data_IF_196971440606
#
_entry.id   IF_196971440606
#
_cell.length_a   1.000
_cell.length_b   1.000
_cell.length_c   1.000
_cell.angle_alpha   90.00
_cell.angle_beta   90.00
_cell.angle_gamma   90.00
#
_symmetry.space_group_name_H-M   'P 1'
#
loop_
_entity.id
_entity.type
_entity.pdbx_description
1 polymer ?
#
# COMPACT_ATOMS: atom_id res chain seq x y z
N UNK A 1 67.78 -24.16 -21.34
CA UNK A 1 67.39 -24.47 -19.96
C UNK A 1 66.32 -23.32 -19.62
N UNK A 2 65.35 -23.31 -19.02
CA UNK A 2 64.88 -22.29 -18.62
C UNK A 2 63.06 -22.40 -18.99
N UNK A 3 62.26 -23.26 -18.33
CA UNK A 3 60.95 -23.54 -19.30
C UNK A 3 60.20 -22.29 -17.56
N UNK A 4 59.93 -21.49 -19.07
CA UNK A 4 58.83 -20.50 -17.91
C UNK A 4 57.52 -21.10 -17.72
N UNK A 5 56.99 -21.62 -16.55
CA UNK A 5 55.60 -22.04 -16.25
C UNK A 5 54.65 -20.85 -16.29
N UNK A 6 54.17 -21.02 -17.06
CA UNK A 6 52.83 -19.85 -17.20
C UNK A 6 51.49 -20.59 -16.23
N UNK A 7 51.55 -19.81 -15.38
CA UNK A 7 50.26 -20.27 -14.05
C UNK A 7 49.09 -19.53 -14.54
N UNK A 8 48.29 -19.82 -15.22
CA UNK A 8 46.79 -19.23 -15.29
C UNK A 8 45.78 -20.15 -14.46
N UNK A 9 45.88 -18.63 -13.72
CA UNK A 9 44.59 -18.50 -12.34
C UNK A 9 43.39 -18.48 -13.26
N UNK A 10 42.61 -19.51 -13.39
CA UNK A 10 40.97 -19.65 -13.64
C UNK A 10 40.42 -18.95 -12.12
N UNK A 11 39.83 -17.74 -13.38
CA UNK A 11 38.68 -16.96 -12.10
C UNK A 11 37.47 -18.27 -12.26
N UNK A 12 37.63 -18.71 -11.49
CA UNK A 12 36.14 -19.51 -10.90
C UNK A 12 35.39 -18.40 -10.80
N UNK A 13 34.45 -18.27 -11.90
CA UNK A 13 32.93 -17.61 -11.68
C UNK A 13 32.34 -18.11 -10.77
N UNK A 14 32.12 -18.34 -9.13
CA UNK A 14 31.10 -18.74 -8.66
C UNK A 14 29.61 -18.23 -8.95
N UNK A 15 28.60 -18.93 -9.46
CA UNK A 15 27.60 -18.53 -9.85
C UNK A 15 26.60 -17.94 -8.58
N UNK A 16 26.73 -16.38 -8.27
CA UNK A 16 25.86 -16.35 -7.29
C UNK A 16 24.21 -16.37 -7.23
N UNK A 17 24.42 -17.48 -6.78
CA UNK A 17 23.08 -17.75 -6.55
C UNK A 17 21.99 -16.87 -5.61
N UNK A 18 21.23 -16.23 -6.73
CA UNK A 18 20.35 -15.06 -6.22
C UNK A 18 19.56 -15.56 -5.19
N UNK A 19 19.76 -14.37 -3.84
CA UNK A 19 19.12 -14.85 -2.67
C UNK A 19 17.47 -14.62 -3.02
N UNK A 20 16.94 -15.92 -2.67
CA UNK A 20 15.63 -15.52 -2.22
C UNK A 20 15.25 -15.35 -1.52
N UNK A 21 14.70 -14.44 -1.44
CA UNK A 21 14.52 -12.64 -0.73
C UNK A 21 14.27 -13.14 0.84
N UNK A 22 15.36 -12.59 1.24
CA UNK A 22 15.65 -12.52 2.81
C UNK A 22 14.65 -11.61 3.58
N UNK A 23 14.53 -11.96 4.37
CA UNK A 23 13.83 -11.06 5.00
C UNK A 23 15.02 -9.99 5.56
N UNK A 24 13.73 -8.24 5.49
CA UNK A 24 14.60 -7.07 5.49
C UNK A 24 13.92 -6.27 6.82
N UNK A 25 14.43 -6.26 7.59
CA UNK A 25 14.03 -5.35 8.66
C UNK A 25 13.05 -4.13 8.87
N UNK A 26 14.03 -3.47 7.62
CA UNK A 26 14.21 -1.92 7.26
C UNK A 26 12.26 -1.96 6.59
N UNK A 27 12.32 -2.56 5.63
CA UNK A 27 10.83 -2.59 5.39
C UNK A 27 9.84 -3.04 6.18
N UNK A 28 9.58 -3.81 6.68
CA UNK A 28 8.68 -3.34 7.94
C UNK A 28 8.72 -2.75 9.05
N UNK A 29 10.06 -2.32 9.46
CA UNK A 29 9.71 -1.23 10.38
C UNK A 29 9.32 0.13 9.93
N UNK A 30 9.17 0.55 8.62
CA UNK A 30 8.64 1.39 7.63
C UNK A 30 7.20 1.50 7.82
N UNK A 31 6.59 0.13 7.93
CA UNK A 31 5.10 -0.38 7.77
C UNK A 31 4.24 -0.37 8.98
N UNK A 32 4.78 -0.58 9.80
CA UNK A 32 4.63 -0.31 11.10
C UNK A 32 4.39 -0.13 12.20
N UNK A 33 3.87 0.30 13.15
CA UNK A 33 3.98 1.61 14.73
C UNK A 33 5.55 1.74 15.49
N UNK A 34 5.58 2.86 15.93
CA UNK A 34 6.96 2.96 16.32
C UNK A 34 6.91 1.96 17.74
N UNK A 35 7.95 1.18 18.12
CA UNK A 35 7.96 0.73 19.21
C UNK A 35 7.18 -1.00 19.15
N UNK A 36 6.91 -1.11 17.87
CA UNK A 36 6.31 -2.51 17.61
C UNK A 36 7.57 -3.54 17.55
N UNK A 37 7.25 -5.26 18.47
CA UNK A 37 8.40 -5.72 18.36
C UNK A 37 7.65 -7.07 17.90
N UNK A 38 8.58 -7.93 17.41
CA UNK A 38 8.43 -8.82 16.07
C UNK A 38 9.30 -10.04 16.42
N UNK A 39 8.65 -11.50 16.29
CA UNK A 39 9.56 -12.18 16.10
C UNK A 39 10.91 -11.99 14.89
N UNK A 40 12.24 -12.68 14.75
CA UNK A 40 12.76 -12.65 13.81
C UNK A 40 12.91 -13.91 12.73
N UNK A 41 12.25 -14.27 11.73
CA UNK A 41 11.67 -15.44 10.68
C UNK A 41 13.00 -15.94 10.71
N UNK A 42 14.07 -15.58 11.11
CA UNK A 42 15.34 -15.99 10.41
C UNK A 42 15.56 -16.98 11.55
N UNK A 43 15.12 -16.80 13.09
CA UNK A 43 15.76 -17.58 14.33
C UNK A 43 15.12 -17.58 15.28
N UNK A 44 14.14 -18.65 16.44
CA UNK A 44 13.48 -19.03 16.41
C UNK A 44 13.31 -17.99 18.16
N UNK A 45 14.85 -17.80 18.29
CA UNK A 45 15.79 -17.12 19.56
C UNK A 45 15.55 -15.87 19.20
N UNK A 46 15.44 -14.87 17.76
CA UNK A 46 15.75 -13.78 17.60
C UNK A 46 14.29 -13.36 17.48
N UNK A 47 14.45 -11.33 17.76
CA UNK A 47 13.56 -10.61 17.63
C UNK A 47 13.72 -9.22 17.19
N UNK A 48 12.60 -8.74 16.42
CA UNK A 48 13.14 -7.41 16.05
C UNK A 48 12.60 -6.53 16.46
N UNK A 49 12.98 -4.99 17.34
CA UNK A 49 12.16 -3.92 17.70
C UNK A 49 12.31 -2.68 16.24
N UNK A 50 11.03 -1.84 15.85
CA UNK A 50 11.46 -0.54 15.34
C UNK A 50 11.27 0.07 16.77
N UNK A 51 12.17 0.79 16.26
CA UNK A 51 12.77 1.90 17.20
C UNK A 51 12.95 3.65 15.86
N UNK A 52 11.83 4.29 16.03
CA UNK A 52 11.32 5.81 15.15
C UNK A 52 12.31 4.92 13.43
N UNK A 53 11.14 3.87 13.09
CA UNK A 53 11.13 3.34 11.48
C UNK A 53 12.89 2.18 11.77
N UNK A 54 14.00 2.27 12.29
CA UNK A 54 14.87 1.86 12.33
C UNK A 54 14.85 0.43 13.22
N UNK A 55 14.87 -0.43 13.08
CA UNK A 55 15.28 -1.95 13.30
C UNK A 55 16.03 -2.57 14.35
N UNK A 56 16.00 -2.44 15.93
CA UNK A 56 16.88 -2.87 16.53
C UNK A 56 16.43 -4.19 16.67
N UNK A 57 17.83 -5.06 16.68
CA UNK A 57 17.60 -6.48 16.79
C UNK A 57 18.46 -7.32 18.44
N UNK A 58 17.90 -8.25 18.71
CA UNK A 58 18.49 -9.11 19.99
C UNK A 58 17.86 -10.22 19.94
N UNK A 59 18.27 -11.18 20.92
CA UNK A 59 18.67 -12.76 20.90
C UNK A 59 17.97 -13.24 22.65
N UNK A 60 17.01 -14.37 22.60
CA UNK A 60 17.21 -14.43 23.94
C UNK A 60 18.24 -15.87 24.02
N UNK A 61 18.08 -15.88 25.24
CA UNK A 61 19.82 -17.16 25.84
C UNK A 61 19.14 -18.14 25.60
N UNK A 62 19.68 -18.99 25.49
CA UNK A 62 20.08 -20.58 25.42
C UNK A 62 18.71 -21.22 26.07
N UNK A 63 17.94 -22.06 25.03
CA UNK A 63 16.75 -22.66 25.20
C UNK A 63 15.67 -22.29 25.40
N UNK A 64 15.79 -20.51 24.95
CA UNK A 64 14.66 -20.14 25.13
C UNK A 64 14.45 -19.61 23.48
N UNK A 65 13.16 -19.24 23.28
CA UNK A 65 12.24 -18.86 22.23
C UNK A 65 11.43 -17.28 22.21
N UNK A 66 11.83 -16.34 21.18
CA UNK A 66 10.60 -15.58 21.77
C UNK A 66 9.65 -15.81 20.87
N UNK A 67 8.81 -15.14 22.12
CA UNK A 67 7.37 -15.00 21.74
C UNK A 67 6.94 -14.00 22.17
N UNK A 68 6.54 -13.11 20.54
CA UNK A 68 5.83 -11.92 20.48
C UNK A 68 4.35 -11.55 21.20
N UNK A 69 3.49 -12.51 21.40
CA UNK A 69 2.52 -12.07 22.19
C UNK A 69 2.71 -11.26 23.45
N UNK A 70 3.43 -12.51 24.20
CA UNK A 70 3.71 -12.16 25.46
C UNK A 70 5.26 -10.92 25.39
N UNK A 71 5.33 -10.63 24.20
CA UNK A 71 7.09 -10.04 24.44
C UNK A 71 8.46 -10.10 25.11
N UNK A 72 8.36 -11.58 25.51
CA UNK A 72 9.25 -12.63 26.69
C UNK A 72 9.78 -13.66 26.00
N UNK A 73 11.00 -14.21 26.71
CA UNK A 73 11.56 -14.86 26.65
C UNK A 73 10.86 -16.32 26.82
N UNK A 74 10.54 -17.17 26.61
CA UNK A 74 10.24 -18.61 26.98
C UNK A 74 10.71 -19.40 26.58
N UNK A 75 10.82 -20.34 27.69
CA UNK A 75 11.02 -21.80 27.42
C UNK A 75 10.67 -22.27 25.52
N UNK A 76 11.63 -22.99 25.23
CA UNK A 76 11.76 -23.26 23.96
C UNK A 76 10.26 -24.67 23.51
N UNK A 77 10.13 -25.09 24.87
CA UNK A 77 8.86 -26.02 24.22
C UNK A 77 7.68 -25.32 24.59
N UNK A 78 7.29 -24.04 24.77
CA UNK A 78 5.94 -23.16 25.19
C UNK A 78 5.54 -22.54 23.91
N UNK A 79 6.75 -22.51 22.87
CA UNK A 79 6.48 -21.21 22.19
C UNK A 79 6.81 -22.60 20.53
N UNK A 80 5.58 -22.13 19.51
CA UNK A 80 6.22 -22.47 18.28
C UNK A 80 7.45 -22.00 17.27
N UNK A 81 8.27 -22.69 16.85
CA UNK A 81 9.19 -21.59 16.11
C UNK A 81 8.63 -22.33 14.91
N UNK A 82 8.45 -21.31 13.98
CA UNK A 82 8.43 -20.41 12.95
C UNK A 82 9.50 -19.58 12.12
N UNK A 83 10.20 -20.23 11.39
CA UNK A 83 11.50 -19.68 11.21
C UNK A 83 11.59 -20.23 10.05
N UNK A 84 12.32 -19.63 8.77
CA UNK A 84 13.21 -19.62 7.81
C UNK A 84 13.80 -20.60 7.91
N UNK A 85 15.00 -20.60 8.95
CA UNK A 85 16.08 -21.73 9.70
C UNK A 85 15.77 -21.81 10.71
N UNK A 86 14.97 -22.99 10.94
CA UNK A 86 14.46 -23.79 12.05
C UNK A 86 15.33 -24.41 13.28
N UNK A 87 16.85 -24.54 12.42
CA UNK A 87 17.73 -24.96 13.22
C UNK A 87 18.60 -24.10 13.41
N UNK A 88 19.00 -22.68 13.21
CA UNK A 88 19.39 -21.51 13.68
C UNK A 88 19.57 -21.39 15.40
N UNK A 89 18.30 -21.76 16.03
CA UNK A 89 18.16 -21.75 17.79
C UNK A 89 18.35 -22.94 18.34
N UNK A 90 18.53 -23.96 17.53
CA UNK A 90 18.74 -26.08 17.90
C UNK A 90 20.01 -26.14 17.57
N UNK A 91 21.02 -26.19 18.69
CA UNK A 91 22.03 -26.68 18.90
C UNK A 91 21.67 -28.57 18.61
N UNK A 92 21.30 -29.43 18.69
CA UNK A 92 20.86 -30.90 18.39
C UNK A 92 19.40 -31.15 18.09
N UNK A 93 18.80 -31.84 17.44
CA UNK A 93 17.74 -32.55 17.56
C UNK A 93 16.99 -32.91 15.96
N UNK A 94 15.52 -32.70 15.94
CA UNK A 94 14.74 -32.61 15.10
C UNK A 94 13.69 -31.59 15.29
N UNK A 95 13.05 -30.58 14.16
CA UNK A 95 11.89 -29.46 13.93
C UNK A 95 11.61 -29.70 12.95
N UNK A 96 10.46 -29.38 12.89
CA UNK A 96 9.11 -29.31 11.85
C UNK A 96 10.11 -28.47 10.89
N UNK A 97 9.67 -29.12 8.85
CA UNK A 97 9.69 -28.26 8.15
C UNK A 97 8.90 -27.60 8.05
N UNK A 98 9.03 -26.06 8.37
CA UNK A 98 7.84 -24.96 8.36
C UNK A 98 7.36 -24.66 6.93
N UNK A 99 7.52 -25.15 5.81
CA UNK A 99 7.24 -25.24 4.26
C UNK A 99 6.61 -26.33 4.19
N UNK A 100 6.77 -27.82 4.43
CA UNK A 100 5.84 -29.12 4.45
C UNK A 100 5.69 -29.63 5.85
N UNK A 101 4.09 -30.44 5.51
CA UNK A 101 3.85 -31.01 6.71
C UNK A 101 4.55 -32.69 6.75
N UNK A 102 4.86 -32.91 5.89
CA UNK A 102 5.79 -34.18 5.21
C UNK A 102 7.44 -34.03 5.59
N UNK A 103 7.85 -33.02 5.82
CA UNK A 103 9.23 -32.28 6.01
C UNK A 103 9.79 -32.05 7.25
N UNK A 104 10.97 -32.92 7.54
CA UNK A 104 11.93 -32.34 8.56
C UNK A 104 12.87 -31.92 8.93
N UNK A 105 13.93 -30.97 9.93
CA UNK A 105 15.41 -30.93 9.77
C UNK A 105 15.72 -31.87 11.05
N UNK A 106 17.00 -32.34 10.48
CA UNK A 106 17.70 -32.87 11.57
C UNK A 106 19.17 -31.94 11.73
N UNK A 107 19.07 -31.09 12.90
CA UNK A 107 19.71 -29.86 13.27
C UNK A 107 20.62 -30.94 14.18
N UNK A 108 22.24 -30.20 13.44
CA UNK A 108 23.44 -30.84 14.19
C UNK A 108 24.67 -29.43 14.48
N UNK A 109 24.84 -29.13 15.84
CA UNK A 109 25.65 -27.36 15.71
C UNK A 109 24.91 -26.57 15.02
N UNK A 110 23.24 -26.52 14.99
CA UNK A 110 22.79 -25.25 14.63
C UNK A 110 22.38 -25.27 12.56
N UNK A 111 23.20 -26.25 12.83
CA UNK A 111 22.95 -26.86 10.67
C UNK A 111 22.11 -27.99 10.38
N UNK A 112 20.78 -27.56 9.86
CA UNK A 112 19.93 -28.45 9.32
C UNK A 112 20.07 -28.96 7.96
N UNK A 113 20.03 -30.57 8.06
CA UNK A 113 20.17 -31.58 7.04
C UNK A 113 18.46 -31.62 6.60
N UNK A 114 18.39 -31.80 5.59
CA UNK A 114 16.14 -31.84 5.56
C UNK A 114 16.32 -33.76 5.00
N UNK A 115 15.10 -33.58 5.70
CA UNK A 115 14.14 -34.95 5.59
C UNK A 115 12.89 -34.78 5.33
N UNK A 116 12.90 -36.31 4.42
CA UNK A 116 10.84 -36.30 4.05
C UNK A 116 10.54 -37.75 4.78
N UNK A 117 9.57 -37.56 5.33
CA UNK A 117 9.17 -38.64 5.87
C UNK A 117 8.30 -39.56 4.89
N UNK A 118 7.91 -40.97 4.46
CA UNK A 118 7.31 -41.36 3.44
C UNK A 118 6.10 -41.28 3.06
N UNK A 119 5.50 -41.80 1.48
CA UNK A 119 4.54 -41.28 0.77
C UNK A 119 3.37 -41.52 2.39
N UNK A 120 2.04 -40.15 2.24
CA UNK A 120 1.16 -40.71 3.76
C UNK A 120 1.59 -40.77 4.93
N UNK A 121 2.78 -39.88 4.98
CA UNK A 121 2.98 -39.68 6.87
C UNK A 121 3.28 -37.93 6.75
N UNK A 122 3.00 -37.65 7.84
CA UNK A 122 3.47 -36.11 8.59
C UNK A 122 4.46 -36.49 9.32
N UNK A 123 5.16 -35.61 9.83
CA UNK A 123 6.18 -35.25 10.67
C UNK A 123 5.58 -34.74 11.92
N UNK A 124 5.33 -35.21 12.94
CA UNK A 124 4.91 -34.99 14.35
C UNK A 124 6.07 -34.53 15.09
N UNK A 125 5.98 -32.93 15.77
CA UNK A 125 7.53 -32.70 16.49
C UNK A 125 7.43 -32.61 17.69
N UNK A 126 6.03 -33.13 18.14
CA UNK A 126 5.84 -33.76 19.29
C UNK A 126 6.48 -35.32 19.85
N UNK A 127 6.24 -35.69 18.66
CA UNK A 127 7.04 -37.29 18.93
C UNK A 127 8.46 -37.35 18.34
N UNK A 128 9.04 -36.70 17.50
CA UNK A 128 9.93 -36.60 16.55
C UNK A 128 10.25 -37.99 15.39
N UNK A 129 8.66 -38.49 15.07
CA UNK A 129 8.59 -39.16 14.42
C UNK A 129 7.38 -38.90 12.96
N UNK A 130 7.27 -39.75 11.78
CA UNK A 130 6.46 -39.73 11.24
C UNK A 130 5.40 -40.92 11.10
N UNK A 131 4.17 -39.88 11.04
CA UNK A 131 2.80 -40.52 11.46
C UNK A 131 1.28 -40.55 10.75
N UNK A 132 1.38 -41.42 10.46
CA UNK A 132 0.18 -42.02 9.25
C UNK A 132 -0.54 -41.00 9.67
N UNK A 133 -1.51 -39.93 8.66
CA UNK A 133 -2.28 -39.34 8.97
C UNK A 133 -2.18 -38.49 10.30
N UNK A 134 -1.02 -37.49 10.67
CA UNK A 134 -0.99 -37.18 11.77
C UNK A 134 -1.84 -35.47 11.38
N UNK A 135 -2.57 -34.91 11.81
CA UNK A 135 -3.12 -33.77 11.21
C UNK A 135 -1.90 -32.85 10.71
N UNK A 136 -2.10 -32.50 9.37
CA UNK A 136 -1.61 -30.54 8.74
C UNK A 136 -2.30 -29.88 9.02
N UNK A 137 -1.70 -28.66 10.39
CA UNK A 137 -2.24 -27.49 10.51
C UNK A 137 -1.85 -27.30 9.19
N UNK A 138 -3.09 -26.94 9.03
CA UNK A 138 -2.91 -25.88 7.55
C UNK A 138 -1.76 -24.98 7.17
N UNK A 139 -0.57 -25.41 6.12
CA UNK A 139 0.50 -24.92 5.64
C UNK A 139 0.55 -23.66 6.29
N UNK A 140 1.44 -23.51 6.91
CA UNK A 140 2.03 -22.16 7.73
C UNK A 140 2.94 -21.83 6.49
N UNK A 141 2.07 -20.45 6.20
CA UNK A 141 3.75 -19.27 5.36
C UNK A 141 4.45 -18.92 5.87
N UNK A 142 5.51 -19.26 6.19
CA UNK A 142 6.12 -18.85 7.09
C UNK A 142 6.85 -17.36 7.19
N UNK A 143 6.63 -16.69 5.29
CA UNK A 143 6.72 -15.36 4.90
C UNK A 143 5.13 -14.80 5.21
N UNK A 144 4.07 -14.83 5.65
CA UNK A 144 3.40 -14.20 6.10
C UNK A 144 3.50 -13.55 7.33
N UNK A 145 3.05 -12.25 7.56
CA UNK A 145 3.85 -11.38 8.13
C UNK A 145 3.32 -11.55 9.44
N UNK A 146 2.22 -12.03 9.25
CA UNK A 146 1.44 -12.56 10.87
C UNK A 146 2.36 -13.54 11.31
N UNK A 147 3.04 -14.17 10.92
CA UNK A 147 3.76 -15.11 11.95
C UNK A 147 4.70 -14.76 12.46
N UNK A 148 5.49 -13.16 12.30
CA UNK A 148 6.30 -12.20 12.90
C UNK A 148 5.15 -11.45 14.13
N UNK A 149 4.53 -10.67 13.60
CA UNK A 149 3.79 -9.74 13.86
C UNK A 149 2.91 -9.92 15.13
N UNK A 150 2.88 -9.55 16.30
CA UNK A 150 1.74 -9.91 17.63
C UNK A 150 0.41 -9.39 16.99
N UNK A 151 -1.03 -9.93 17.52
CA UNK A 151 -2.06 -9.70 16.98
C UNK A 151 -2.23 -8.23 17.58
N UNK A 152 -3.38 -7.69 16.74
CA UNK A 152 -3.60 -6.27 16.53
C UNK A 152 -2.83 -5.14 16.38
N UNK A 153 -1.30 -5.85 15.36
CA UNK A 153 -0.39 -4.69 14.66
C UNK A 153 -1.28 -4.36 13.60
N UNK A 154 -1.10 -3.22 13.35
CA UNK A 154 -1.50 -2.58 11.66
C UNK A 154 -0.46 -2.24 11.06
N UNK A 155 -0.62 -2.71 10.00
CA UNK A 155 0.70 -2.59 8.92
C UNK A 155 -0.09 -1.95 7.45
N UNK A 156 1.20 -0.65 7.33
CA UNK A 156 0.70 0.28 6.31
C UNK A 156 0.68 -0.49 4.77
N UNK A 157 -0.29 -0.86 4.01
CA UNK A 157 -0.26 -1.17 2.92
C UNK A 157 0.98 -0.86 1.46
N UNK A 158 2.42 -1.01 1.30
CA UNK A 158 3.20 -0.74 0.60
C UNK A 158 2.46 -0.20 -1.02
N UNK A 159 1.38 -1.02 -1.26
CA UNK A 159 1.05 -0.33 -2.42
C UNK A 159 -0.21 0.43 -2.73
N UNK A 160 -0.82 0.97 -1.37
CA UNK A 160 -2.16 1.19 -1.46
C UNK A 160 -2.16 2.31 -0.46
N UNK A 161 -1.89 3.48 -0.45
CA UNK A 161 -1.53 4.94 0.85
C UNK A 161 -3.02 4.30 1.58
N UNK A 162 -3.96 4.42 1.11
CA UNK A 162 -5.75 4.12 1.73
C UNK A 162 -5.76 2.74 2.24
N UNK A 163 -4.89 2.10 1.92
CA UNK A 163 -4.52 0.37 2.52
C UNK A 163 -3.83 0.34 3.60
N UNK A 164 -4.40 -0.65 4.52
CA UNK A 164 -3.70 -0.92 5.90
C UNK A 164 -4.30 -2.88 5.49
N UNK A 165 -3.03 -3.45 6.58
CA UNK A 165 -3.41 -4.64 6.80
C UNK A 165 -3.71 -4.89 8.94
N UNK A 166 -4.06 -6.45 9.27
CA UNK A 166 -3.55 -6.46 10.60
C UNK A 166 -3.58 -8.02 10.55
N UNK A 167 -3.09 -8.33 11.73
CA UNK A 167 -2.83 -9.77 12.33
C UNK A 167 -3.40 -9.63 13.07
N UNK A 168 -4.91 -11.28 12.69
CA UNK A 168 -5.51 -11.37 13.97
C UNK A 168 -5.53 -13.29 14.22
N UNK A 169 -5.40 -13.68 15.27
CA UNK A 169 -5.30 -15.03 15.19
C UNK A 169 -4.62 -15.87 13.84
N UNK A 170 -3.19 -14.78 13.80
CA UNK A 170 -2.30 -15.62 12.67
C UNK A 170 -2.88 -15.37 11.12
N UNK A 171 -3.63 -14.46 11.15
CA UNK A 171 -4.73 -14.82 9.79
C UNK A 171 -4.39 -12.63 9.53
N UNK A 172 -4.30 -12.53 7.83
CA UNK A 172 -3.82 -11.63 7.66
C UNK A 172 -4.96 -10.79 7.28
N UNK A 173 -5.71 -9.57 8.09
CA UNK A 173 -6.59 -8.67 7.85
C UNK A 173 -7.14 -7.56 6.86
N UNK A 174 -7.33 -7.53 5.48
CA UNK A 174 -6.71 -5.81 4.69
C UNK A 174 -8.09 -5.10 5.26
N UNK A 175 -7.90 -4.02 5.23
CA UNK A 175 -8.68 -3.06 5.59
C UNK A 175 -8.35 -1.67 4.39
N UNK A 176 -9.28 -0.62 4.36
CA UNK A 176 -8.98 0.38 4.02
C UNK A 176 -9.79 1.96 4.78
N UNK A 177 -9.02 2.81 4.56
CA UNK A 177 -9.19 4.01 5.45
C UNK A 177 -10.83 4.75 4.83
N UNK A 178 -11.29 4.89 5.68
CA UNK A 178 -12.46 5.92 5.23
C UNK A 178 -12.19 6.92 4.45
N UNK A 179 -12.76 6.69 3.23
CA UNK A 179 -12.85 8.55 2.19
C UNK A 179 -12.00 8.22 1.95
N UNK A 180 -11.49 9.76 1.84
CA UNK A 180 -9.72 9.59 0.88
C UNK A 180 -8.61 9.57 1.67
N UNK A 181 -8.86 9.25 2.97
CA UNK A 181 -7.81 9.27 4.30
C UNK A 181 -6.97 8.19 3.82
N UNK A 182 -5.51 8.58 4.21
CA UNK A 182 -4.23 7.81 4.15
C UNK A 182 -4.33 7.08 5.63
N UNK A 183 -3.35 5.94 5.22
CA UNK A 183 -3.02 5.16 6.59
C UNK A 183 -1.71 5.56 6.60
N UNK A 184 -1.82 5.87 8.01
CA UNK A 184 -0.15 6.67 9.02
C UNK A 184 0.35 5.00 9.38
N UNK A 185 1.54 4.55 9.07
CA UNK A 185 2.12 3.56 10.07
C UNK A 185 2.34 4.03 11.22
N UNK A 186 3.14 5.66 11.35
CA UNK A 186 3.35 5.81 12.96
C UNK A 186 2.64 6.17 13.96
N UNK A 187 0.96 6.37 13.38
CA UNK A 187 0.26 6.70 14.01
C UNK A 187 -0.87 5.69 14.42
N UNK A 188 -0.93 4.47 13.53
CA UNK A 188 -1.97 3.22 13.35
C UNK A 188 -3.23 3.72 13.36
N UNK A 189 -2.86 4.97 12.63
CA UNK A 189 -4.55 5.27 12.15
C UNK A 189 -4.38 5.85 11.12
N UNK A 190 -6.09 6.55 10.63
CA UNK A 190 -6.56 7.09 9.14
C UNK A 190 -5.96 8.50 9.20
N UNK A 191 -5.14 9.18 8.74
CA UNK A 191 -4.98 10.70 8.88
C UNK A 191 -5.45 11.08 7.60
N UNK A 192 -5.22 12.45 7.07
CA UNK A 192 -5.81 13.62 6.37
C UNK A 192 -4.41 13.01 5.28
N UNK A 193 -4.61 13.36 3.98
CA UNK A 193 -3.52 13.29 3.11
C UNK A 193 -2.24 14.08 2.91
N UNK A 194 -2.80 15.03 3.50
CA UNK A 194 -1.47 16.22 3.74
C UNK A 194 -0.67 15.82 4.81
N UNK A 195 -1.11 15.19 6.02
CA UNK A 195 -0.37 14.69 7.25
C UNK A 195 0.68 13.23 6.74
N UNK A 196 0.37 13.05 5.68
CA UNK A 196 1.04 11.35 5.50
C UNK A 196 1.70 11.38 3.74
N UNK A 197 2.68 11.09 3.90
CA UNK A 197 3.87 11.11 2.26
C UNK A 197 2.92 9.77 1.48
N UNK A 198 2.44 9.87 1.01
CA UNK A 198 1.88 8.75 0.03
C UNK A 198 3.21 8.47 -0.63
N UNK A 199 4.11 7.34 -0.32
CA UNK A 199 4.75 6.86 -1.27
C UNK A 199 4.97 5.53 -1.38
N UNK A 200 4.70 5.12 -2.86
CA UNK A 200 4.64 3.61 -3.23
C UNK A 200 4.72 4.21 -4.59
N UNK A 201 5.38 2.95 -5.28
CA UNK A 201 5.93 3.41 -6.82
C UNK A 201 4.66 1.86 -7.47
N UNK A 202 3.60 2.22 -7.65
CA UNK A 202 2.64 1.31 -8.29
C UNK A 202 3.41 0.85 -9.58
N UNK A 203 3.47 -0.77 -10.03
CA UNK A 203 3.68 -1.19 -11.22
C UNK A 203 3.47 -0.12 -12.36
N UNK A 204 3.89 0.07 -13.11
CA UNK A 204 3.45 1.04 -14.26
C UNK A 204 2.45 0.54 -14.98
N UNK A 205 1.54 1.51 -15.08
CA UNK A 205 0.26 0.81 -15.80
C UNK A 205 0.27 1.09 -17.08
N UNK A 206 0.51 -0.03 -17.68
CA UNK A 206 0.59 0.12 -19.41
C UNK A 206 -0.94 0.97 -20.45
N UNK A 207 -0.50 2.00 -21.08
CA UNK A 207 -1.37 2.90 -21.68
C UNK A 207 -2.31 2.08 -22.51
N UNK A 208 -3.43 1.82 -22.17
CA UNK A 208 -4.21 1.17 -23.27
C UNK A 208 -4.38 2.14 -24.70
N UNK A 209 -4.26 1.37 -25.79
CA UNK A 209 -4.15 2.08 -27.41
C UNK A 209 -5.35 3.28 -27.10
N UNK A 210 -4.77 4.06 -27.57
CA UNK A 210 -5.64 5.67 -27.68
C UNK A 210 -5.60 6.33 -26.14
N UNK A 211 -4.93 5.96 -25.19
CA UNK A 211 -5.33 6.91 -23.68
C UNK A 211 -4.01 7.75 -23.77
N UNK A 212 -2.60 7.47 -24.16
CA UNK A 212 -1.47 8.35 -24.36
C UNK A 212 -1.12 8.53 -26.13
N UNK A 213 -1.54 9.74 -26.31
CA UNK A 213 -1.36 10.39 -28.06
C UNK A 213 0.30 9.95 -28.25
N UNK A 214 0.86 10.29 -27.19
CA UNK A 214 2.93 10.37 -27.04
C UNK A 214 3.30 9.99 -26.43
N UNK A 215 4.45 9.96 -26.07
CA UNK A 215 5.39 10.21 -24.93
C UNK A 215 5.49 11.40 -24.52
N UNK A 216 5.59 12.00 -23.03
CA UNK A 216 6.24 13.12 -22.72
C UNK A 216 4.49 13.89 -22.57
N UNK A 217 3.67 13.98 -22.41
CA UNK A 217 2.33 14.56 -22.51
C UNK A 217 1.57 13.70 -21.30
N UNK A 218 0.52 14.83 -20.86
CA UNK A 218 -0.05 14.49 -19.67
C UNK A 218 -1.57 14.25 -20.00
N UNK A 219 -2.22 13.92 -19.75
CA UNK A 219 -3.68 13.53 -20.03
C UNK A 219 -4.45 13.32 -18.60
N UNK A 220 -5.56 13.75 -18.96
CA UNK A 220 -6.91 13.65 -17.68
C UNK A 220 -7.05 11.85 -17.42
N UNK A 221 -7.11 11.63 -16.28
CA UNK A 221 -7.40 10.23 -16.09
C UNK A 221 -8.72 10.03 -15.78
N UNK A 222 -9.46 10.76 -16.52
CA UNK A 222 -11.01 10.44 -17.11
C UNK A 222 -11.57 9.81 -16.01
N UNK A 223 -11.29 9.89 -14.70
CA UNK A 223 -12.21 9.77 -13.54
C UNK A 223 -12.46 10.66 -12.35
N UNK A 224 -11.50 11.68 -12.35
CA UNK A 224 -11.10 12.78 -11.56
C UNK A 224 -11.38 14.13 -12.00
N UNK A 225 -11.75 14.95 -11.33
CA UNK A 225 -11.07 16.66 -11.94
C UNK A 225 -9.79 17.24 -11.49
N UNK A 226 -8.82 16.22 -10.40
CA UNK A 226 -8.07 17.07 -10.45
C UNK A 226 -6.66 15.87 -10.41
N UNK A 227 -7.05 14.20 -10.85
CA UNK A 227 -6.42 13.57 -11.69
C UNK A 227 -5.90 13.43 -13.14
N UNK A 228 -4.51 12.76 -13.14
CA UNK A 228 -3.73 12.95 -14.62
C UNK A 228 -2.94 11.84 -14.42
N UNK A 229 -2.66 11.62 -15.95
CA UNK A 229 -1.44 10.72 -16.02
C UNK A 229 -0.34 11.38 -16.72
N UNK A 230 0.92 11.31 -16.42
CA UNK A 230 2.34 11.39 -17.47
C UNK A 230 2.58 10.12 -17.89
N UNK A 231 2.26 10.09 -19.67
CA UNK A 231 2.44 9.58 -20.63
C UNK A 231 3.87 8.91 -20.20
N UNK A 232 5.04 8.09 -19.50
CA UNK A 232 6.32 7.90 -19.76
C UNK A 232 6.91 6.89 -20.44
N UNK A 233 7.56 6.72 -21.45
CA UNK A 233 8.14 6.30 -22.28
C UNK A 233 9.28 4.85 -21.72
N UNK A 234 8.97 3.48 -21.77
CA UNK A 234 9.72 2.62 -20.98
C UNK A 234 11.09 1.74 -22.09
N UNK A 235 12.15 1.61 -21.07
CA UNK A 235 12.87 1.07 -22.24
C UNK A 235 12.51 -0.05 -23.62
N UNK A 236 11.71 -0.74 -23.13
CA UNK A 236 11.00 -1.41 -24.57
C UNK A 236 10.25 -0.75 -25.52
N UNK A 237 9.66 0.51 -25.53
CA UNK A 237 9.64 1.24 -26.17
C UNK A 237 7.57 1.60 -26.03
N UNK A 238 7.60 0.87 -25.12
CA UNK A 238 5.81 0.57 -24.27
C UNK A 238 5.79 2.08 -23.40
N UNK A 239 4.38 2.61 -23.82
CA UNK A 239 4.26 3.86 -22.76
C UNK A 239 3.40 3.61 -21.17
N UNK A 240 4.23 4.01 -20.03
CA UNK A 240 3.61 3.83 -18.74
C UNK A 240 2.61 4.89 -18.84
N UNK A 241 1.33 4.67 -18.00
CA UNK A 241 1.09 5.82 -16.91
C UNK A 241 1.06 6.16 -15.89
N UNK A 242 1.82 7.26 -15.34
CA UNK A 242 1.83 7.39 -14.01
C UNK A 242 0.82 8.45 -13.53
N UNK A 243 0.45 7.80 -12.52
CA UNK A 243 -0.99 8.69 -12.33
C UNK A 243 -0.20 9.86 -11.34
N UNK A 244 -0.42 11.18 -11.42
CA UNK A 244 -0.40 12.39 -10.52
C UNK A 244 -1.98 12.84 -10.06
N UNK A 245 -1.51 13.58 -9.13
CA UNK A 245 -3.31 14.38 -8.50
C UNK A 245 -2.74 15.75 -8.40
N UNK A 246 -3.33 16.53 -8.72
CA UNK A 246 -3.11 18.08 -8.53
C UNK A 246 -3.20 18.32 -7.05
N UNK A 247 -2.77 19.38 -6.46
CA UNK A 247 -2.62 20.03 -5.06
C UNK A 247 -3.92 20.26 -4.76
N UNK A 248 -4.22 20.27 -3.55
CA UNK A 248 -5.99 20.84 -2.90
C UNK A 248 -6.26 22.18 -3.54
N UNK A 249 -7.65 22.54 -4.10
CA UNK A 249 -8.23 23.03 -4.89
C UNK A 249 -7.63 23.44 -6.33
N UNK A 250 -6.58 22.73 -6.83
CA UNK A 250 -6.52 22.38 -7.86
C UNK A 250 -7.11 21.37 -9.31
N UNK A 251 -7.57 21.69 -10.30
CA UNK A 251 -7.77 20.67 -10.87
C UNK A 251 -6.87 20.95 -12.22
N UNK A 252 -7.01 19.64 -12.46
CA UNK A 252 -6.07 19.04 -14.43
C UNK A 252 -7.08 19.53 -15.33
N UNK A 253 -6.08 20.30 -16.52
CA UNK A 253 -6.22 20.79 -17.42
C UNK A 253 -5.05 20.09 -18.39
N UNK A 254 -4.91 19.12 -19.94
CA UNK A 254 -4.56 18.90 -20.48
C UNK A 254 -4.05 19.72 -21.44
N UNK A 255 -4.60 21.29 -21.82
CA UNK A 255 -3.83 22.00 -22.52
C UNK A 255 -2.63 22.41 -22.38
N UNK A 256 -2.29 22.96 -23.79
CA UNK A 256 -0.56 23.42 -23.13
C UNK A 256 0.12 22.79 -22.67
N UNK A 257 0.40 21.32 -22.45
CA UNK A 257 1.16 20.39 -22.07
C UNK A 257 0.92 20.32 -20.64
N UNK A 258 -0.27 20.16 -19.91
CA UNK A 258 -0.81 19.81 -18.90
C UNK A 258 -0.55 20.68 -17.73
N UNK A 259 -1.93 21.14 -17.07
CA UNK A 259 -1.45 21.91 -15.86
C UNK A 259 -2.64 22.04 -14.76
N UNK A 260 -2.13 21.81 -13.31
CA UNK A 260 -3.08 21.95 -12.46
C UNK A 260 -3.23 23.64 -12.36
N UNK A 261 -4.59 23.97 -12.52
CA UNK A 261 -5.47 25.39 -12.36
C UNK A 261 -6.24 25.32 -10.96
N UNK A 262 -6.69 26.50 -10.84
CA UNK A 262 -7.72 26.80 -9.38
C UNK A 262 -9.14 26.02 -10.02
N UNK A 263 -9.30 25.30 -9.49
CA UNK A 263 -10.77 24.72 -9.59
C UNK A 263 -12.30 25.27 -10.23
N UNK A 264 -11.83 27.01 -10.11
CA UNK A 264 -13.23 27.68 -10.59
C UNK A 264 -12.78 28.69 -12.44
N UNK A 265 -11.59 27.86 -12.71
CA UNK A 265 -11.06 28.30 -13.52
C UNK A 265 -11.18 26.76 -14.73
N UNK A 266 -11.92 25.68 -14.45
CA UNK A 266 -12.13 24.47 -14.97
C UNK A 266 -13.12 24.08 -15.17
N UNK A 267 -14.51 24.06 -15.88
CA UNK A 267 -15.40 22.85 -16.37
C UNK A 267 -14.69 21.68 -15.82
N UNK A 268 -15.84 20.87 -15.19
CA UNK A 268 -15.48 19.67 -14.77
C UNK A 268 -17.50 18.76 -13.91
N UNK A 269 -17.05 18.02 -15.29
CA UNK A 269 -17.93 16.62 -15.17
C UNK A 269 -18.22 15.78 -14.03
N UNK A 270 -17.46 15.44 -13.49
CA UNK A 270 -16.71 14.98 -12.30
C UNK A 270 -16.78 15.16 -10.90
N UNK A 271 -17.11 14.79 -9.75
CA UNK A 271 -17.53 15.50 -8.35
C UNK A 271 -16.28 16.35 -8.12
N UNK A 272 -16.76 17.40 -8.20
CA UNK A 272 -15.90 18.64 -8.02
C UNK A 272 -15.46 19.28 -6.37
N UNK A 273 -15.91 18.18 -5.46
CA UNK A 273 -15.82 17.97 -3.77
C UNK A 273 -13.87 17.43 -4.03
N UNK A 274 -13.55 16.80 -4.81
CA UNK A 274 -12.45 16.08 -5.16
C UNK A 274 -11.17 17.02 -4.02
N UNK A 275 -10.48 16.04 -3.04
CA UNK A 275 -9.54 17.40 -2.42
C UNK A 275 -10.17 18.32 -1.67
N UNK A 276 -11.39 18.60 -1.40
CA UNK A 276 -12.01 19.20 -0.75
C UNK A 276 -12.63 18.49 0.75
N UNK A 277 -12.89 19.63 1.33
CA UNK A 277 -14.17 19.36 2.87
C UNK A 277 -12.40 17.83 4.11
N UNK A 278 -11.64 17.99 3.74
CA UNK A 278 -11.17 17.09 4.43
C UNK A 278 -11.00 17.60 5.79
N UNK A 279 -10.65 18.73 6.62
CA UNK A 279 -11.19 19.29 7.65
C UNK A 279 -12.26 19.75 8.62
N UNK A 280 -12.74 20.36 7.80
CA UNK A 280 -14.27 20.82 7.93
C UNK A 280 -15.11 20.89 6.39
N UNK A 281 -16.14 20.96 6.45
CA UNK A 281 -17.60 21.47 5.33
C UNK A 281 -16.54 22.46 4.45
N UNK A 282 -16.49 22.22 3.19
CA UNK A 282 -16.59 23.33 2.32
C UNK A 282 -17.22 22.99 1.38
N UNK A 283 -17.21 24.25 0.86
CA UNK A 283 -18.18 24.33 -0.47
C UNK A 283 -17.70 24.62 -1.99
N UNK A 284 -18.35 23.61 -3.29
CA UNK A 284 -17.38 24.35 -4.79
C UNK A 284 -18.98 24.13 -5.61
N UNK A 285 -18.44 25.38 -6.17
CA UNK A 285 -19.30 25.62 -7.66
C UNK A 285 -20.26 24.15 -8.32
N UNK A 286 -21.51 24.43 -8.18
CA UNK A 286 -22.10 23.87 -9.51
C UNK A 286 -22.07 23.52 -10.79
N UNK A 287 -21.69 23.01 -11.49
CA UNK A 287 -21.74 22.86 -12.66
C UNK A 287 -23.05 23.38 -13.84
N UNK A 288 -22.78 24.37 -15.12
CA UNK A 288 -23.72 24.79 -15.59
C UNK A 288 -25.10 25.23 -14.72
N UNK A 289 -25.08 26.16 -13.83
CA UNK A 289 -26.37 26.70 -13.28
C UNK A 289 -26.08 28.44 -13.23
N UNK A 290 -25.21 28.88 -13.82
CA UNK A 290 -24.71 30.22 -14.03
C UNK A 290 -23.85 31.10 -12.51
N UNK A 291 -23.45 29.99 -12.09
CA UNK A 291 -22.43 30.46 -10.34
C UNK A 291 -23.73 30.88 -9.31
N UNK A 292 -24.92 30.01 -9.34
CA UNK A 292 -25.46 30.31 -8.29
C UNK A 292 -26.15 29.27 -7.22
N UNK A 293 -25.65 28.27 -7.74
CA UNK A 293 -25.72 26.61 -6.60
C UNK A 293 -24.01 26.27 -6.15
N UNK A 294 -24.13 25.52 -4.91
CA UNK A 294 -22.94 24.94 -4.29
C UNK A 294 -23.36 24.06 -4.08
N UNK A 295 -22.01 22.55 -4.43
CA UNK A 295 -21.88 21.82 -3.26
C UNK A 295 -21.37 21.37 -2.42
N UNK A 296 -22.08 21.35 -0.87
CA UNK A 296 -20.97 21.00 0.44
C UNK A 296 -20.22 19.77 0.14
N UNK A 297 -19.13 19.63 0.07
CA UNK A 297 -17.98 18.90 0.55
C UNK A 297 -17.42 18.55 1.58
N UNK A 298 -17.65 17.05 2.12
CA UNK A 298 -17.21 16.43 3.16
C UNK A 298 -16.51 15.24 2.82
N UNK A 299 -15.02 14.56 2.76
CA UNK A 299 -14.17 14.04 2.90
C UNK A 299 -14.18 13.75 1.19
N UNK A 300 -13.70 14.31 0.40
CA UNK A 300 -13.73 14.43 -1.19
C UNK A 300 -14.97 14.10 -1.68
N UNK A 301 -15.95 14.15 -1.09
CA UNK A 301 -17.24 13.98 -1.55
C UNK A 301 -18.37 15.03 -1.50
N UNK A 302 -19.09 15.15 -2.06
CA UNK A 302 -20.78 15.52 -2.42
C UNK A 302 -21.43 14.94 -0.87
N UNK A 303 -21.46 16.06 -0.21
CA UNK A 303 -22.54 15.77 1.18
C UNK A 303 -24.18 16.44 0.79
N UNK A 304 -24.52 17.08 0.04
CA UNK A 304 -25.69 18.07 -0.42
C UNK A 304 -25.31 19.12 -1.64
N UNK A 305 -26.28 19.46 -1.88
CA UNK A 305 -26.38 20.97 -2.72
C UNK A 305 -27.48 22.08 -2.08
N UNK A 306 -26.82 22.99 -2.67
CA UNK A 306 -27.60 24.43 -1.94
C UNK A 306 -27.95 25.38 -3.45
N UNK A 307 -28.87 26.15 -3.46
CA UNK A 307 -28.87 27.39 -4.22
C UNK A 307 -28.53 28.70 -3.11
N UNK A 308 -27.74 30.14 -3.86
CA UNK A 308 -27.28 31.15 -2.88
C UNK A 308 -29.14 31.80 -3.04
N UNK A 309 -29.57 33.02 -2.44
CA UNK A 309 -31.22 32.88 -1.73
C UNK A 309 -30.99 34.25 -3.05
N UNK A 310 -32.15 35.20 -3.22
CA UNK A 310 -32.31 35.85 -4.17
C UNK A 310 -31.73 36.06 -5.50
N UNK A 311 -31.54 35.10 -5.89
CA UNK A 311 -30.64 34.82 -6.95
C UNK A 311 -29.25 35.55 -7.19
N UNK A 312 -28.83 35.50 -6.16
CA UNK A 312 -27.23 36.03 -5.54
C UNK A 312 -26.66 34.93 -6.20
N UNK A 313 -25.00 34.70 -6.50
CA UNK A 313 -24.04 34.17 -6.96
C UNK A 313 -23.49 33.76 -5.89
N UNK A 314 -22.46 32.33 -6.07
CA UNK A 314 -21.64 31.95 -5.28
C UNK A 314 -20.57 31.92 -5.95
N UNK A 315 -19.89 32.65 -4.84
CA UNK A 315 -18.05 32.99 -4.77
C UNK A 315 -17.66 31.85 -4.26
N UNK A 316 -16.91 31.18 -5.07
CA UNK A 316 -16.07 29.46 -4.80
C UNK A 316 -14.84 30.22 -3.79
N UNK A 317 -14.27 31.61 -4.13
CA UNK A 317 -12.93 31.71 -3.77
C UNK A 317 -13.28 31.87 -2.32
N UNK A 318 -14.17 33.07 -1.78
CA UNK A 318 -14.75 33.40 -0.43
C UNK A 318 -15.95 32.72 0.16
N UNK A 319 -16.05 31.36 -0.63
CA UNK A 319 -16.65 30.39 0.11
C UNK A 319 -18.21 30.68 0.53
N UNK A 320 -19.12 31.83 -0.33
CA UNK A 320 -19.57 32.39 0.40
C UNK A 320 -21.05 33.15 -1.03
N UNK A 321 -21.97 32.91 -0.78
CA UNK A 321 -23.24 33.90 -1.61
C UNK A 321 -22.74 35.28 -1.71
N UNK A 322 -23.02 35.83 -2.84
CA UNK A 322 -22.30 37.12 -3.39
C UNK A 322 -23.46 38.33 -3.97
N UNK A 323 -24.10 39.15 -3.69
CA UNK A 323 -24.37 40.04 -4.77
C UNK A 323 -23.76 40.68 -6.24
N UNK A 324 -22.28 40.30 -6.13
CA UNK A 324 -21.55 40.63 -6.91
C UNK A 324 -21.25 39.15 -8.03
N UNK A 325 -21.43 39.85 -9.74
CA UNK A 325 -21.75 38.94 -10.68
C UNK A 325 -20.63 37.75 -10.67
N UNK A 326 -21.00 36.53 -10.65
CA UNK A 326 -19.38 35.76 -10.27
C UNK A 326 -19.48 34.77 -11.97
N UNK A 327 -18.68 34.67 -12.39
CA UNK A 327 -18.56 34.28 -14.39
C UNK A 327 -17.81 33.71 -14.07
N UNK A 328 -17.25 32.69 -13.14
CA UNK A 328 -16.29 31.97 -13.21
C UNK A 328 -16.15 30.35 -14.29
N UNK A 329 -15.39 30.04 -14.93
CA UNK A 329 -15.62 28.76 -16.07
C UNK A 329 -16.05 27.77 -15.51
N UNK A 330 -15.63 27.55 -14.30
CA UNK A 330 -16.49 26.19 -13.79
C UNK A 330 -18.11 25.84 -13.80
N UNK A 331 -18.82 27.16 -13.44
CA UNK A 331 -20.21 27.07 -13.42
C UNK A 331 -20.75 28.13 -14.15
N UNK A 332 -20.44 27.83 -15.67
CA UNK A 332 -20.81 28.82 -16.75
C UNK A 332 -21.95 27.87 -17.23
N UNK A 333 -22.96 28.30 -17.90
CA UNK A 333 -23.84 27.67 -18.92
C UNK A 333 -23.54 27.12 -19.79
N UNK A 334 -23.71 25.98 -20.19
CA UNK A 334 -23.19 25.31 -21.91
C UNK A 334 -24.32 26.36 -22.59
N UNK A 335 -23.37 26.67 -23.75
CA UNK A 335 -24.23 26.84 -24.92
C UNK A 335 -25.33 26.31 -25.60
N UNK A 336 -25.56 25.39 -25.08
CA UNK A 336 -26.85 24.24 -25.50
C UNK A 336 -27.92 24.28 -25.01
N UNK A 337 -28.15 25.58 -24.84
CA UNK A 337 -29.77 25.66 -24.63
C UNK A 337 -30.17 27.39 -25.24
N UNK A 338 -30.42 26.84 -26.51
CA UNK A 338 -31.40 27.57 -27.46
C UNK A 338 -32.56 26.88 -26.96
N UNK A 339 -33.54 27.71 -26.19
CA UNK A 339 -34.78 27.26 -25.62
C UNK A 339 -35.22 27.71 -26.76
N UNK A 340 -36.01 26.86 -27.59
CA UNK A 340 -36.98 27.28 -28.37
C UNK A 340 -38.44 28.21 -28.15
N UNK A 341 -38.72 28.91 -28.64
CA UNK A 341 -40.08 29.82 -28.19
C UNK A 341 -41.20 28.99 -28.17
N UNK A 342 -41.84 28.86 -27.31
CA UNK A 342 -43.18 28.31 -26.69
C UNK A 342 -44.27 28.64 -27.86
N UNK A 343 -45.02 28.09 -28.43
CA UNK A 343 -45.97 28.39 -29.39
C UNK A 343 -46.94 28.79 -28.35
N UNK A 344 -47.79 30.01 -28.47
CA UNK A 344 -49.18 30.45 -28.24
C UNK A 344 -50.50 29.65 -28.42
N UNK A 345 -51.31 29.43 -27.38
CA UNK A 345 -52.36 28.59 -27.98
C UNK A 345 -53.39 29.47 -28.34
N UNK A 346 -53.45 29.38 -29.75
CA UNK A 346 -54.71 29.78 -30.64
C UNK A 346 -56.16 29.17 -29.94
N UNK A 347 -57.38 30.46 -29.50
CA UNK A 347 -58.12 30.32 -29.19
C UNK A 347 -58.95 30.76 -30.65
#
# INVERSE_FOLDING_TARGET
MYAKILVLFGLALLPQLEALGTFDPNVICGLVVNGTKMNDPRACNAWVQCIDGEPVSGTCGSGLFYDRESEECLASDKVKCVSSDPCAALANGFTADPYSCNGYYYCQNGKGTHGACSPGMNYSPGTEDCIRNFPCAAKMDPDSICNILPDGVFIKDATNCNGYQMCWNTQVLNGTCPGTFYFSASAAECVYPKDEVCAFTPAPVIAAEGVCPQAGVFVSDNSTCNGYYYCRELADGEISLEHGVCSEERFFVATDGGACVPRSKVKCDYDRCVGLGNSTIQLANESNDGCRGYSLCQDGSVIGQGTCPQDEYFDEVSQRCTTQVISYPACQLSSDTTVAPEAEPTV
#
